data_IF_396681795753
#
_entry.id   IF_396681795753
#
_cell.length_a   1.000
_cell.length_b   1.000
_cell.length_c   1.000
_cell.angle_alpha   90.00
_cell.angle_beta   90.00
_cell.angle_gamma   90.00
#
_symmetry.space_group_name_H-M   'P 1'
#
loop_
_entity.id
_entity.type
_entity.pdbx_description
1 polymer ?
#
# COMPACT_ATOMS: atom_id res chain seq x y z
N UNK A 1 12.98 -5.06 23.92
CA UNK A 1 12.19 -5.74 23.00
C UNK A 1 13.18 -6.58 22.70
N UNK A 2 12.63 -8.13 22.50
CA UNK A 2 13.52 -9.37 22.42
C UNK A 2 13.26 -9.25 20.78
N UNK A 3 14.93 -8.74 20.21
CA UNK A 3 15.37 -8.59 19.03
C UNK A 3 14.39 -10.37 18.09
N UNK A 4 13.78 -10.58 17.75
CA UNK A 4 13.92 -11.48 16.82
C UNK A 4 15.17 -11.86 15.84
N UNK A 5 15.33 -13.07 15.22
CA UNK A 5 16.07 -13.73 14.66
C UNK A 5 16.06 -12.45 13.02
N UNK A 6 16.79 -12.16 12.68
CA UNK A 6 16.56 -11.53 11.46
C UNK A 6 15.85 -12.10 10.30
N UNK A 7 15.23 -11.92 9.65
CA UNK A 7 14.11 -12.64 8.43
C UNK A 7 15.38 -13.53 7.82
N UNK A 8 14.69 -14.52 6.51
CA UNK A 8 15.37 -15.22 5.61
C UNK A 8 15.39 -14.01 4.69
N UNK A 9 16.78 -14.30 4.00
CA UNK A 9 17.19 -13.35 2.91
C UNK A 9 15.76 -13.36 1.77
N UNK A 10 15.24 -14.25 1.25
CA UNK A 10 13.96 -14.67 0.67
C UNK A 10 13.20 -14.45 1.20
N UNK A 11 12.35 -13.93 2.67
CA UNK A 11 11.62 -12.99 2.77
C UNK A 11 11.64 -11.76 2.40
N UNK A 12 12.57 -11.05 2.69
CA UNK A 12 13.17 -9.77 2.55
C UNK A 12 13.32 -9.49 1.01
N UNK A 13 13.30 -10.27 -0.05
CA UNK A 13 13.46 -10.32 -1.73
C UNK A 13 12.22 -9.88 -1.58
N UNK A 14 11.41 -10.84 -0.94
CA UNK A 14 9.53 -11.00 -1.82
C UNK A 14 9.45 -9.34 -1.14
N UNK A 15 9.24 -9.17 0.14
CA UNK A 15 9.14 -7.85 0.75
C UNK A 15 9.71 -6.64 -0.17
N UNK A 16 10.76 -6.44 -0.46
CA UNK A 16 11.23 -5.85 -1.13
C UNK A 16 10.57 -5.48 -2.55
N UNK A 17 10.43 -6.30 -3.30
CA UNK A 17 9.51 -6.64 -4.84
C UNK A 17 8.31 -5.92 -4.39
N UNK A 18 7.46 -7.00 -3.15
CA UNK A 18 6.13 -6.17 -3.08
C UNK A 18 5.94 -4.99 -2.89
N UNK A 19 7.01 -4.53 -2.13
CA UNK A 19 7.15 -2.83 -1.91
C UNK A 19 7.40 -2.03 -3.23
N UNK A 20 8.53 -2.22 -3.91
CA UNK A 20 9.03 -2.02 -5.04
C UNK A 20 7.65 -1.94 -6.06
N UNK A 21 7.44 -2.78 -6.37
CA UNK A 21 5.82 -2.71 -7.27
C UNK A 21 4.85 -1.91 -6.68
N UNK A 22 4.66 -1.97 -5.63
CA UNK A 22 3.45 -1.56 -5.17
C UNK A 22 4.13 0.12 -5.31
N UNK A 23 4.91 1.38 -4.79
CA UNK A 23 5.32 1.77 -4.79
C UNK A 23 5.26 2.49 -6.42
N UNK A 24 5.80 1.86 -7.08
CA UNK A 24 5.72 2.07 -8.80
C UNK A 24 4.29 2.23 -9.49
N UNK A 25 3.93 1.26 -9.16
CA UNK A 25 2.24 0.79 -9.58
C UNK A 25 1.20 2.52 -9.19
N UNK A 26 1.44 2.80 -7.23
CA UNK A 26 0.96 3.19 -6.52
C UNK A 26 1.44 5.15 -7.49
N UNK A 27 2.52 4.93 -7.74
CA UNK A 27 2.84 6.51 -8.07
C UNK A 27 2.43 6.84 -9.36
N UNK A 28 2.56 6.08 -10.62
CA UNK A 28 1.96 6.23 -11.63
C UNK A 28 0.39 5.80 -11.41
N UNK A 29 0.03 5.35 -11.50
CA UNK A 29 -1.22 5.77 -10.75
C UNK A 29 -2.08 6.96 -10.21
N UNK A 30 -1.25 7.35 -8.95
CA UNK A 30 -1.59 9.01 -7.93
C UNK A 30 -1.26 10.22 -9.04
N UNK A 31 -0.17 9.39 -9.69
CA UNK A 31 0.35 10.33 -10.67
C UNK A 31 -0.87 11.10 -11.79
N UNK A 32 -1.52 10.08 -12.85
CA UNK A 32 -2.54 10.52 -13.25
C UNK A 32 -3.62 10.61 -12.86
N UNK A 33 -4.13 10.35 -11.19
CA UNK A 33 -5.36 10.88 -10.54
C UNK A 33 -5.10 12.50 -10.20
N UNK A 34 -3.76 12.54 -9.68
CA UNK A 34 -3.94 13.76 -9.77
C UNK A 34 -3.74 14.85 -10.66
N UNK A 35 -3.18 14.32 -11.65
CA UNK A 35 -3.36 15.48 -12.98
C UNK A 35 -4.39 15.29 -13.76
N UNK A 36 -5.85 14.81 -13.86
CA UNK A 36 -6.98 14.23 -13.93
C UNK A 36 -7.91 14.45 -13.63
N UNK A 37 -7.85 14.95 -12.24
CA UNK A 37 -8.88 14.44 -11.14
C UNK A 37 -10.63 15.12 -11.07
N UNK A 38 -10.08 15.46 -12.38
CA UNK A 38 -11.81 16.13 -12.42
C UNK A 38 -12.52 15.37 -13.90
N UNK A 39 -11.59 13.73 -13.86
CA UNK A 39 -12.33 12.80 -14.74
C UNK A 39 -12.51 11.74 -14.00
N UNK A 40 -12.02 11.90 -12.92
CA UNK A 40 -12.47 11.12 -11.83
C UNK A 40 -14.12 10.98 -10.61
N UNK A 41 -15.26 10.41 -10.58
CA UNK A 41 -16.17 11.21 -9.71
C UNK A 41 -15.94 11.49 -8.35
N UNK A 42 -16.77 12.50 -7.75
CA UNK A 42 -16.18 12.55 -6.06
C UNK A 42 -16.72 11.48 -5.58
N UNK A 43 -16.08 11.37 -4.40
CA UNK A 43 -16.70 10.54 -3.42
C UNK A 43 -16.92 11.11 -2.41
N UNK A 44 -18.79 11.60 -1.93
CA UNK A 44 -19.41 11.86 -1.05
C UNK A 44 -18.83 12.37 0.00
N UNK A 45 -18.12 12.85 0.96
CA UNK A 45 -17.94 12.51 2.41
C UNK A 45 -16.06 12.73 2.79
N UNK A 46 -15.73 12.32 1.34
CA UNK A 46 -14.32 11.99 1.52
C UNK A 46 -13.53 13.21 0.53
N UNK A 47 -14.14 12.86 -1.04
CA UNK A 47 -12.88 13.98 -1.42
C UNK A 47 -14.14 14.47 -2.46
N UNK A 48 -14.98 15.34 -1.63
CA UNK A 48 -16.17 15.98 -2.39
C UNK A 48 -16.02 16.84 -3.55
N UNK A 49 -14.53 17.28 -4.25
CA UNK A 49 -13.74 18.09 -5.62
C UNK A 49 -12.58 17.64 -5.90
N UNK A 50 -12.25 17.69 -6.75
CA UNK A 50 -10.93 17.42 -7.52
C UNK A 50 -9.70 17.70 -6.99
N UNK A 51 -9.60 19.16 -6.14
CA UNK A 51 -9.02 19.64 -5.58
C UNK A 51 -8.72 19.02 -4.04
N UNK A 52 -10.21 18.58 -3.42
CA UNK A 52 -9.29 18.25 -1.93
C UNK A 52 -9.20 16.56 -2.59
N UNK A 53 -9.13 16.12 -3.66
CA UNK A 53 -9.17 14.58 -4.12
C UNK A 53 -7.55 14.50 -4.19
N UNK A 54 -6.96 16.13 -4.72
CA UNK A 54 -5.37 16.31 -5.29
C UNK A 54 -4.56 16.60 -3.83
N UNK A 55 -5.49 16.91 -2.49
CA UNK A 55 -4.73 17.23 -1.65
C UNK A 55 -4.33 16.18 -0.67
N UNK A 56 -5.75 15.05 -0.95
CA UNK A 56 -5.68 13.59 -0.29
C UNK A 56 -4.36 12.79 -0.74
N UNK A 57 -4.61 13.36 -2.26
CA UNK A 57 -3.16 12.61 -2.66
C UNK A 57 -2.11 12.79 -2.67
N UNK A 58 -1.75 14.22 -2.34
CA UNK A 58 -0.13 14.98 -1.68
C UNK A 58 0.27 14.55 -0.83
N UNK A 59 -0.49 14.50 -0.07
CA UNK A 59 -0.57 14.12 1.85
C UNK A 59 -0.39 12.64 1.89
N UNK A 60 -1.38 11.62 1.93
CA UNK A 60 -1.54 10.57 2.19
C UNK A 60 -0.51 9.12 1.61
N UNK A 61 -0.41 9.80 0.38
CA UNK A 61 0.45 8.87 -0.53
C UNK A 61 2.26 9.25 -0.19
N UNK A 62 2.72 10.33 0.61
CA UNK A 62 4.20 10.14 0.36
C UNK A 62 4.00 9.68 2.43
N UNK A 63 3.10 9.99 3.32
CA UNK A 63 3.14 9.65 4.49
C UNK A 63 3.17 8.01 4.50
N UNK A 64 1.83 7.45 3.51
CA UNK A 64 2.07 5.91 3.87
C UNK A 64 3.11 5.18 3.11
N UNK A 65 3.70 5.83 2.41
CA UNK A 65 4.53 5.28 1.23
C UNK A 65 6.02 5.36 2.42
N UNK A 66 6.01 6.44 3.02
CA UNK A 66 7.01 6.71 4.47
C UNK A 66 7.19 5.04 5.72
N UNK A 67 5.70 5.10 5.18
CA UNK A 67 5.32 4.06 6.63
C UNK A 67 5.74 2.56 6.00
N UNK A 68 5.74 2.25 4.75
CA UNK A 68 6.32 0.93 4.04
C UNK A 68 7.41 0.93 4.22
N UNK A 69 8.64 2.31 3.69
CA UNK A 69 9.81 2.32 4.45
C UNK A 69 10.14 1.84 5.71
N UNK A 70 9.54 2.79 6.75
CA UNK A 70 9.65 2.28 7.60
C UNK A 70 9.75 1.04 8.18
N UNK A 71 8.58 0.13 8.02
CA UNK A 71 8.38 -0.59 7.71
C UNK A 71 9.37 -2.14 7.29
N UNK A 72 9.53 -1.65 5.97
CA UNK A 72 10.76 -2.67 5.77
C UNK A 72 11.96 -2.61 6.77
N UNK A 73 12.20 -1.24 6.56
CA UNK A 73 13.49 -1.21 7.86
C UNK A 73 13.93 -1.85 8.91
N UNK A 74 12.36 -1.80 9.66
CA UNK A 74 12.40 -2.58 11.27
C UNK A 74 12.15 -3.80 10.74
N UNK A 75 11.36 -4.61 9.78
CA UNK A 75 11.35 -5.88 9.37
C UNK A 75 12.62 -6.67 8.96
N UNK A 76 13.91 -5.62 8.11
CA UNK A 76 15.00 -5.95 7.95
C UNK A 76 15.94 -5.97 9.15
N UNK A 77 15.81 -5.78 10.54
CA UNK A 77 16.61 -5.60 11.61
C UNK A 77 15.19 -6.61 12.38
N UNK A 78 14.75 -7.48 11.89
CA UNK A 78 14.41 -8.62 12.92
C UNK A 78 13.00 -8.15 14.06
N UNK A 79 12.89 -7.07 13.92
CA UNK A 79 11.52 -6.18 14.61
C UNK A 79 10.03 -6.38 13.91
N UNK A 80 10.11 -7.98 13.50
CA UNK A 80 8.72 -8.22 12.56
C UNK A 80 7.54 -7.62 13.49
N UNK A 81 7.28 -7.88 14.67
CA UNK A 81 5.84 -7.67 14.99
C UNK A 81 5.66 -5.97 14.92
N UNK A 82 6.71 -5.40 15.24
CA UNK A 82 6.76 -3.39 15.20
C UNK A 82 6.53 -2.97 13.94
N UNK A 83 7.29 -4.08 12.35
CA UNK A 83 6.90 -3.34 11.62
C UNK A 83 5.70 -3.67 10.39
N UNK A 84 4.97 -4.59 10.96
CA UNK A 84 3.58 -4.70 10.61
C UNK A 84 2.56 -3.90 10.39
N UNK A 85 2.17 -2.81 11.40
CA UNK A 85 1.84 -1.66 10.66
C UNK A 85 1.87 -0.70 9.97
N UNK A 86 3.19 -0.78 10.06
CA UNK A 86 3.78 0.17 8.97
C UNK A 86 3.06 -0.92 7.17
N UNK A 87 4.07 -1.44 7.56
CA UNK A 87 3.60 -2.56 6.28
C UNK A 87 2.39 -2.53 6.07
N UNK A 88 1.08 -2.73 6.99
CA UNK A 88 -0.05 -2.30 6.80
C UNK A 88 -0.80 -1.09 6.27
N UNK A 89 -0.11 -0.12 6.73
CA UNK A 89 -0.27 1.22 6.35
C UNK A 89 -0.48 1.99 4.92
N UNK A 90 1.03 1.11 4.52
CA UNK A 90 0.99 1.06 3.30
C UNK A 90 0.19 0.22 1.91
N UNK A 91 0.24 -0.71 3.07
CA UNK A 91 -0.88 -1.67 1.79
C UNK A 91 -1.96 -1.44 1.44
N UNK A 92 -2.42 -0.36 2.40
CA UNK A 92 -3.99 0.45 2.15
C UNK A 92 -4.23 1.53 0.92
N UNK A 93 -2.60 1.66 0.11
CA UNK A 93 -2.68 2.65 -0.52
C UNK A 93 -3.75 1.60 -1.30
N UNK A 94 -2.91 0.38 -1.75
CA UNK A 94 -3.32 -0.61 -3.03
C UNK A 94 -4.55 -0.89 -2.76
N UNK A 95 -5.05 -1.46 -1.54
CA UNK A 95 -6.46 -1.46 -1.58
C UNK A 95 -7.33 -0.61 -1.73
N UNK A 96 -7.73 0.58 -1.40
CA UNK A 96 -8.30 1.54 -1.37
C UNK A 96 -8.84 2.08 -3.02
N UNK A 97 -8.04 1.44 -3.53
CA UNK A 97 -8.25 1.58 -5.62
C UNK A 97 -9.04 1.42 -5.90
N UNK A 98 -9.65 0.56 -5.74
CA UNK A 98 -11.11 -0.16 -6.37
C UNK A 98 -12.48 1.27 -5.66
N UNK A 99 -11.91 1.55 -4.68
CA UNK A 99 -12.82 2.41 -3.96
C UNK A 99 -13.45 3.99 -4.83
N UNK A 100 -12.37 3.77 -6.05
CA UNK A 100 -13.16 4.63 -7.42
C UNK A 100 -14.20 4.58 -7.66
N UNK A 101 -14.77 3.82 -7.84
CA UNK A 101 -15.77 2.28 -8.05
C UNK A 101 -17.07 3.47 -7.27
N UNK A 102 -16.84 3.56 -6.28
CA UNK A 102 -18.07 4.11 -5.00
C UNK A 102 -18.54 5.68 -5.39
N UNK A 103 -18.03 6.24 -5.82
CA UNK A 103 -18.47 7.84 -6.44
C UNK A 103 -19.12 7.53 -8.15
N UNK A 104 -18.62 6.51 -8.37
CA UNK A 104 -18.94 5.92 -10.39
C UNK A 104 -17.96 5.48 -10.60
N UNK A 105 -17.82 5.25 -12.35
CA UNK A 105 -16.73 4.73 -13.38
C UNK A 105 -16.04 5.88 -13.27
N UNK A 106 -14.88 6.09 -13.57
CA UNK A 106 -13.60 7.12 -13.91
C UNK A 106 -14.01 7.23 -15.54
N UNK A 107 -13.84 8.50 -15.96
CA UNK A 107 -14.43 9.16 -17.43
C UNK A 107 -12.53 8.94 -18.30
N UNK A 108 -12.07 7.85 -17.83
CA UNK A 108 -10.50 7.84 -18.18
C UNK A 108 -10.54 6.73 -19.42
N UNK A 109 -9.02 6.78 -20.17
CA UNK A 109 -8.88 5.60 -21.33
C UNK A 109 -8.80 4.47 -20.13
N UNK A 110 -9.12 3.10 -21.12
CA UNK A 110 -9.28 1.95 -20.11
C UNK A 110 -8.15 1.20 -19.76
N UNK A 111 -6.95 1.62 -20.38
CA UNK A 111 -5.60 1.32 -20.32
C UNK A 111 -5.22 1.58 -18.54
N UNK A 112 -5.82 2.78 -17.94
CA UNK A 112 -5.68 2.93 -16.77
C UNK A 112 -6.40 2.74 -15.33
N UNK A 113 -7.38 1.94 -16.04
CA UNK A 113 -7.76 0.47 -14.86
C UNK A 113 -7.08 -0.32 -14.46
N UNK A 114 -5.99 -0.46 -15.88
CA UNK A 114 -4.75 -1.60 -15.40
C UNK A 114 -4.11 -1.09 -13.75
N UNK A 115 -3.84 -0.06 -13.92
CA UNK A 115 -3.19 0.44 -12.49
C UNK A 115 -3.62 0.72 -11.30
N UNK A 116 -5.39 0.55 -11.59
CA UNK A 116 -5.98 0.76 -10.48
C UNK A 116 -5.91 -0.87 -10.11
N UNK A 117 -6.31 -2.06 -10.85
CA UNK A 117 -6.01 -3.29 -10.50
C UNK A 117 -5.11 -3.64 -9.89
N UNK A 118 -3.88 -3.73 -10.26
CA UNK A 118 -2.30 -3.82 -10.63
C UNK A 118 -1.96 -3.48 -8.88
N UNK A 119 -2.58 -2.47 -8.17
CA UNK A 119 -2.27 -1.49 -7.12
C UNK A 119 -3.13 -2.49 -5.87
N UNK A 120 -4.32 -2.78 -6.49
CA UNK A 120 -5.20 -3.72 -5.33
C UNK A 120 -4.00 -4.56 -5.66
N UNK A 121 -4.06 -5.61 -6.66
CA UNK A 121 -3.44 -6.60 -6.21
C UNK A 121 -1.94 -6.79 -5.19
N UNK A 122 -1.39 -5.52 -5.42
CA UNK A 122 -0.17 -5.49 -4.99
C UNK A 122 -0.03 -5.09 -3.45
N UNK A 123 -1.33 -4.55 -2.96
CA UNK A 123 -1.41 -3.88 -1.56
C UNK A 123 -2.40 -5.52 -1.18
N UNK A 124 -2.95 -5.87 -1.55
CA UNK A 124 -3.44 -7.48 -1.00
C UNK A 124 -2.34 -8.32 -1.24
N UNK A 125 -1.48 -8.41 -1.86
CA UNK A 125 -0.75 -9.06 -1.57
C UNK A 125 0.72 -8.82 -0.22
N UNK A 126 0.51 -7.34 -0.10
CA UNK A 126 1.35 -7.35 0.81
C UNK A 126 1.30 -7.32 2.08
N UNK A 127 -0.19 -7.39 2.04
CA UNK A 127 -1.31 -7.47 3.41
C UNK A 127 -0.82 -8.82 3.66
N UNK A 128 -1.33 -9.85 3.10
CA UNK A 128 -0.90 -11.63 3.08
C UNK A 128 0.48 -11.23 3.46
N UNK A 129 1.29 -11.01 3.36
CA UNK A 129 2.53 -10.94 3.07
C UNK A 129 2.60 -10.93 4.99
N UNK A 130 2.73 -9.51 5.43
CA UNK A 130 2.23 -8.99 6.55
C UNK A 130 1.29 -10.12 7.86
N UNK A 131 0.77 -10.51 7.47
CA UNK A 131 -0.42 -11.64 7.87
C UNK A 131 0.49 -12.79 8.33
N UNK A 132 0.76 -13.78 7.20
CA UNK A 132 2.00 -14.62 7.29
C UNK A 132 3.46 -14.59 7.86
N UNK A 133 3.88 -13.29 7.84
CA UNK A 133 4.78 -13.03 8.75
C UNK A 133 4.59 -13.01 10.14
N UNK A 134 3.45 -12.35 10.50
CA UNK A 134 2.71 -12.61 11.75
C UNK A 134 2.50 -13.55 12.68
N UNK A 135 1.68 -14.30 11.85
CA UNK A 135 1.42 -15.29 12.11
C UNK A 135 2.72 -16.44 12.26
N UNK A 136 3.51 -16.48 11.85
CA UNK A 136 4.87 -17.47 11.81
C UNK A 136 5.61 -17.20 12.74
N UNK A 137 5.75 -15.61 13.29
CA UNK A 137 6.01 -15.44 14.81
C UNK A 137 5.34 -15.59 15.68
N UNK A 138 3.96 -16.31 15.71
CA UNK A 138 3.77 -16.81 16.84
C UNK A 138 4.02 -18.43 17.20
N UNK A 139 4.01 -19.03 16.56
CA UNK A 139 4.57 -20.74 15.92
C UNK A 139 5.98 -20.82 16.81
N UNK A 140 6.33 -19.93 16.60
CA UNK A 140 7.41 -20.06 17.65
C UNK A 140 8.27 -19.52 19.22
N UNK A 141 6.86 -18.88 19.24
CA UNK A 141 6.85 -18.51 20.57
C UNK A 141 5.84 -19.15 21.75
N UNK A 142 5.59 -20.55 21.50
CA UNK A 142 4.60 -21.55 22.25
C UNK A 142 6.14 -22.78 22.95
N UNK A 143 6.44 -22.38 23.62
CA UNK A 143 7.40 -23.28 23.97
C UNK A 143 7.27 -22.95 25.68
#
# INVERSE_FOLDING_TARGET
>A
MRTQRPPPPAQLRQLRILLSCLILTTTIHYAHNYIRAEDYPPVPGIYPTPDAYRIGIAILFPLQTLCGIRGYYLYQAGHVRSSIPYLACHATLGIRTPGHFVGGVPQIPWFWFITIFTDFFAGVALAVFSYQAYAGGRSEGSF
#
